data_IF_360580527228
#
_entry.id   IF_360580527228
#
_cell.length_a   1.000
_cell.length_b   1.000
_cell.length_c   1.000
_cell.angle_alpha   90.00
_cell.angle_beta   90.00
_cell.angle_gamma   90.00
#
_symmetry.space_group_name_H-M   'P 1'
#
loop_
_entity.id
_entity.type
_entity.pdbx_description
1 polymer ?
#
# COMPACT_ATOMS: atom_id res chain seq x y z
N UNK A 1 20.61 -22.91 -0.54
CA UNK A 1 19.38 -22.70 0.32
C UNK A 1 18.87 -23.53 0.84
N UNK A 2 18.89 -23.94 2.32
CA UNK A 2 17.56 -25.20 2.40
C UNK A 2 16.25 -24.61 2.36
N UNK A 3 15.75 -25.69 1.19
CA UNK A 3 14.20 -24.90 1.09
C UNK A 3 13.57 -24.46 2.06
N UNK A 4 13.69 -25.37 3.40
CA UNK A 4 12.47 -24.64 4.54
C UNK A 4 12.86 -23.06 4.71
N UNK A 5 14.00 -22.47 4.27
CA UNK A 5 14.30 -21.21 4.86
C UNK A 5 13.31 -20.16 3.78
N UNK A 6 14.00 -20.69 2.24
CA UNK A 6 13.13 -20.15 1.08
C UNK A 6 11.87 -19.74 1.49
N UNK A 7 11.08 -20.99 1.90
CA UNK A 7 9.77 -20.95 1.62
C UNK A 7 8.83 -20.16 3.41
N UNK A 8 9.59 -20.17 4.62
CA UNK A 8 9.32 -19.24 5.55
C UNK A 8 9.47 -17.84 5.08
N UNK A 9 10.33 -17.29 4.47
CA UNK A 9 10.25 -15.95 4.12
C UNK A 9 9.00 -15.50 2.88
N UNK A 10 8.53 -16.58 2.45
CA UNK A 10 7.88 -16.29 1.64
C UNK A 10 6.28 -16.26 1.93
N UNK A 11 6.43 -17.39 2.87
CA UNK A 11 5.18 -17.13 3.72
C UNK A 11 4.61 -16.18 5.10
N UNK A 12 6.06 -15.18 5.40
CA UNK A 12 5.92 -14.51 6.43
C UNK A 12 5.74 -13.39 5.58
N UNK A 13 6.50 -13.06 4.48
CA UNK A 13 5.92 -12.06 3.28
C UNK A 13 4.47 -11.48 3.27
N UNK A 14 4.00 -13.34 2.67
CA UNK A 14 2.52 -13.31 2.18
C UNK A 14 1.49 -12.91 3.57
N UNK A 15 2.17 -12.94 4.57
CA UNK A 15 0.43 -12.58 6.12
C UNK A 15 0.83 -11.38 6.21
N UNK A 16 2.43 -11.08 6.32
CA UNK A 16 2.99 -9.57 7.02
C UNK A 16 3.24 -8.68 5.62
N UNK A 17 3.00 -8.24 4.61
CA UNK A 17 3.30 -7.49 3.67
C UNK A 17 4.36 -6.46 3.76
N UNK A 18 4.43 -5.88 5.29
CA UNK A 18 4.59 -4.69 5.76
C UNK A 18 6.33 -5.06 6.50
N UNK A 19 6.44 -6.37 6.31
CA UNK A 19 7.83 -6.92 7.28
C UNK A 19 9.01 -6.21 7.05
N UNK A 20 9.97 -5.74 7.24
CA UNK A 20 11.49 -5.38 6.83
C UNK A 20 12.10 -6.59 6.42
N UNK A 21 13.03 -6.28 5.60
CA UNK A 21 14.09 -7.53 5.80
C UNK A 21 14.71 -8.12 7.20
N UNK A 22 14.97 -7.07 7.86
CA UNK A 22 15.89 -7.00 8.99
C UNK A 22 14.83 -7.43 10.37
N UNK A 23 13.45 -7.37 10.41
CA UNK A 23 12.67 -8.38 10.45
C UNK A 23 12.57 -9.69 10.34
N UNK A 24 12.65 -9.91 9.07
CA UNK A 24 12.78 -11.25 8.09
C UNK A 24 14.31 -11.71 8.81
N UNK A 25 15.35 -11.44 8.90
CA UNK A 25 16.69 -11.66 9.47
C UNK A 25 16.35 -12.60 11.16
N UNK A 26 15.90 -11.63 11.74
CA UNK A 26 15.37 -11.84 13.37
C UNK A 26 14.53 -13.28 13.17
N UNK A 27 13.65 -13.50 12.61
CA UNK A 27 12.61 -14.33 12.71
C UNK A 27 13.51 -15.73 12.03
N UNK A 28 14.75 -15.61 10.98
CA UNK A 28 15.49 -16.73 10.70
C UNK A 28 16.86 -17.28 11.63
N UNK A 29 17.07 -16.20 12.19
CA UNK A 29 17.66 -16.20 13.17
C UNK A 29 16.85 -16.87 13.99
N UNK A 30 15.85 -16.81 14.80
CA UNK A 30 15.10 -17.82 15.94
C UNK A 30 14.75 -18.96 15.43
N UNK A 31 15.31 -19.05 14.18
CA UNK A 31 15.06 -20.52 13.94
C UNK A 31 16.81 -21.08 13.27
N UNK A 32 17.40 -20.90 13.64
CA UNK A 32 18.67 -21.05 13.68
C UNK A 32 19.44 -21.03 12.30
N UNK A 33 18.81 -20.15 11.61
CA UNK A 33 19.16 -20.33 9.91
C UNK A 33 19.70 -18.64 9.75
N UNK A 34 21.11 -18.56 9.84
CA UNK A 34 21.67 -17.06 9.79
C UNK A 34 21.60 -16.92 8.21
N UNK A 35 21.18 -15.50 7.72
CA UNK A 35 20.81 -14.78 6.38
C UNK A 35 21.35 -13.91 6.78
N UNK A 36 21.71 -12.97 5.59
CA UNK A 36 21.84 -12.06 5.36
C UNK A 36 20.96 -10.83 4.08
N UNK A 37 20.59 -9.84 5.10
CA UNK A 37 19.78 -8.94 4.11
C UNK A 37 19.35 -9.06 3.06
N UNK A 38 20.64 -9.21 2.35
CA UNK A 38 20.59 -8.72 0.69
C UNK A 38 20.33 -10.09 0.32
N UNK A 39 20.98 -11.01 0.85
CA UNK A 39 20.37 -12.66 0.39
C UNK A 39 18.94 -12.21 0.33
N UNK A 40 18.33 -12.41 1.77
CA UNK A 40 16.47 -12.20 1.89
C UNK A 40 16.08 -11.32 0.20
N UNK A 41 16.20 -9.92 0.60
CA UNK A 41 15.89 -9.41 -0.82
C UNK A 41 16.27 -10.13 -2.52
N UNK A 42 17.71 -10.37 -2.66
CA UNK A 42 17.91 -11.10 -3.73
C UNK A 42 16.80 -12.32 -3.76
N UNK A 43 16.36 -13.24 -2.77
CA UNK A 43 15.55 -14.20 -2.32
C UNK A 43 14.14 -14.08 -3.44
N UNK A 44 13.49 -13.10 -2.29
CA UNK A 44 12.01 -12.51 -2.64
C UNK A 44 12.20 -11.60 -4.21
N UNK A 45 12.87 -10.88 -4.56
CA UNK A 45 13.04 -10.71 -6.20
C UNK A 45 12.90 -11.62 -7.23
N UNK A 46 13.90 -13.12 -6.82
CA UNK A 46 13.99 -14.16 -7.50
C UNK A 46 12.33 -14.80 -7.73
N UNK A 47 11.37 -14.73 -6.99
CA UNK A 47 10.51 -15.32 -6.45
C UNK A 47 8.97 -14.35 -7.06
N UNK A 48 9.25 -13.04 -7.77
CA UNK A 48 8.62 -12.38 -8.01
C UNK A 48 8.23 -10.99 -7.35
N UNK A 49 8.75 -11.24 -5.94
CA UNK A 49 8.29 -10.53 -4.72
C UNK A 49 8.65 -9.29 -4.58
N UNK A 50 7.99 -8.09 -5.05
CA UNK A 50 9.43 -6.78 -4.54
C UNK A 50 8.84 -6.00 -4.00
N UNK A 51 9.98 -4.84 -3.08
CA UNK A 51 9.51 -4.13 -2.45
C UNK A 51 8.75 -3.08 -3.12
N UNK A 52 7.69 -2.00 -2.81
CA UNK A 52 6.97 -1.50 -3.68
C UNK A 52 6.48 -0.15 -2.14
N UNK A 53 6.38 1.47 -2.51
CA UNK A 53 5.72 2.10 -2.21
C UNK A 53 4.32 1.60 -1.60
N UNK A 54 3.82 1.78 -0.64
CA UNK A 54 2.35 1.84 -0.52
C UNK A 54 1.22 3.19 -1.01
N UNK A 55 0.72 2.51 -1.87
CA UNK A 55 -0.81 3.42 -2.49
C UNK A 55 -1.37 3.86 -1.48
N UNK A 56 -1.44 5.07 -0.82
CA UNK A 56 -2.29 6.01 -0.10
C UNK A 56 -3.80 5.71 -0.49
N UNK A 57 -4.72 5.03 -0.09
CA UNK A 57 -5.86 5.04 -0.67
C UNK A 57 -7.04 5.54 0.97
N UNK A 58 -8.26 6.18 0.81
CA UNK A 58 -8.59 6.22 1.43
C UNK A 58 -9.50 4.71 1.69
N UNK A 59 -10.09 4.63 2.82
CA UNK A 59 -11.24 3.62 3.09
C UNK A 59 -12.38 3.79 2.61
N UNK A 60 -13.03 3.46 1.62
CA UNK A 60 -14.40 3.84 1.18
C UNK A 60 -15.59 3.19 1.55
N UNK A 61 -16.41 3.76 2.37
CA UNK A 61 -17.87 2.41 2.48
C UNK A 61 -18.56 2.63 1.26
N UNK A 62 -19.40 1.82 1.59
CA UNK A 62 -20.67 1.47 0.37
C UNK A 62 -21.81 2.58 -0.27
N UNK A 63 -21.93 3.72 0.77
CA UNK A 63 -22.67 4.91 0.39
C UNK A 63 -21.66 5.82 -0.31
N UNK A 64 -20.71 6.42 0.21
CA UNK A 64 -20.07 7.12 -0.50
C UNK A 64 -19.37 6.50 -2.04
N UNK A 65 -19.09 5.54 -1.83
CA UNK A 65 -18.96 4.78 -3.31
C UNK A 65 -19.51 4.91 -4.03
N UNK A 66 -20.95 4.68 -3.76
CA UNK A 66 -22.22 4.78 -5.06
C UNK A 66 -22.69 6.18 -4.89
N UNK A 67 -22.85 7.13 -4.08
CA UNK A 67 -22.58 8.35 -4.23
C UNK A 67 -21.80 9.32 -5.46
N UNK A 68 -20.42 9.20 -5.47
CA UNK A 68 -19.72 9.26 -6.31
C UNK A 68 -19.64 8.72 -7.84
N UNK A 69 -20.06 7.11 -7.82
CA UNK A 69 -20.56 6.67 -9.10
C UNK A 69 -21.44 7.38 -9.32
N UNK A 70 -22.66 7.49 -8.56
CA UNK A 70 -24.16 8.66 -9.48
C UNK A 70 -23.45 10.09 -9.97
N UNK A 71 -22.92 10.31 -9.67
CA UNK A 71 -22.44 12.03 -9.25
C UNK A 71 -20.92 11.68 -11.23
N UNK A 72 -20.60 10.92 -11.05
CA UNK A 72 -19.90 10.44 -12.28
C UNK A 72 -20.56 10.02 -13.44
N UNK A 73 -21.51 9.34 -13.40
CA UNK A 73 -22.50 9.22 -13.68
C UNK A 73 -23.46 10.07 -14.72
N UNK A 74 -24.30 10.90 -14.14
CA UNK A 74 -24.56 12.26 -14.41
C UNK A 74 -23.91 13.21 -15.19
N UNK A 75 -22.37 13.59 -14.66
CA UNK A 75 -21.67 14.59 -15.35
C UNK A 75 -20.87 14.21 -16.68
N UNK A 76 -20.77 13.00 -16.81
CA UNK A 76 -20.52 11.99 -17.70
C UNK A 76 -19.90 12.55 -19.06
N UNK A 77 -21.29 13.60 -20.12
CA UNK A 77 -21.33 13.76 -20.86
C UNK A 77 -21.51 15.58 -20.49
N UNK A 78 -21.08 15.89 -19.94
CA UNK A 78 -21.29 17.29 -19.19
C UNK A 78 -19.95 18.43 -19.99
N UNK A 79 -20.47 19.47 -20.86
CA UNK A 79 -19.45 19.92 -21.93
C UNK A 79 -18.43 20.77 -20.65
N UNK A 80 -17.38 20.92 -21.16
CA UNK A 80 -16.14 21.53 -20.26
C UNK A 80 -16.43 23.10 -20.03
N UNK A 81 -16.77 23.69 -20.87
CA UNK A 81 -17.66 25.13 -20.25
C UNK A 81 -18.62 24.96 -19.24
N UNK A 82 -19.19 24.14 -18.54
CA UNK A 82 -19.88 23.92 -17.65
C UNK A 82 -19.10 23.89 -16.57
N UNK A 83 -17.99 23.04 -16.01
CA UNK A 83 -17.00 23.14 -15.39
C UNK A 83 -16.05 24.12 -15.26
N UNK A 84 -15.75 24.84 -16.19
CA UNK A 84 -14.77 26.41 -16.21
C UNK A 84 -16.05 27.36 -15.16
N UNK A 85 -17.05 27.09 -15.48
CA UNK A 85 -18.09 27.99 -14.31
C UNK A 85 -18.07 27.70 -12.75
N UNK A 86 -17.44 26.52 -12.57
CA UNK A 86 -17.34 26.08 -11.52
C UNK A 86 -16.44 26.77 -10.61
N UNK A 87 -17.14 27.31 -9.27
CA UNK A 87 -16.02 28.03 -8.39
C UNK A 87 -15.78 26.63 -6.97
N UNK A 88 -14.32 26.41 -7.27
CA UNK A 88 -14.29 25.13 -6.09
C UNK A 88 -13.60 26.02 -5.01
N UNK A 89 -14.04 25.16 -3.65
CA UNK A 89 -13.10 25.51 -2.53
C UNK A 89 -13.14 24.77 -1.61
N UNK A 90 -12.16 24.36 -1.01
CA UNK A 90 -11.52 23.44 0.40
C UNK A 90 -10.63 23.77 0.87
N UNK A 91 -10.30 23.59 2.30
CA UNK A 91 -9.52 23.67 2.96
C UNK A 91 -8.24 23.01 3.11
N UNK A 92 -6.87 23.08 3.27
CA UNK A 92 -5.86 22.31 3.55
C UNK A 92 -4.85 22.90 4.72
N UNK A 93 -4.60 21.62 5.71
CA UNK A 93 -3.48 22.14 6.36
C UNK A 93 -2.05 22.34 6.21
N UNK A 94 -1.48 23.11 6.05
CA UNK A 94 -0.17 23.39 5.75
C UNK A 94 0.37 23.01 6.92
N UNK A 95 1.37 22.13 6.79
CA UNK A 95 2.63 21.64 8.41
C UNK A 95 3.95 21.29 7.78
N UNK A 96 4.73 22.30 8.53
CA UNK A 96 6.21 22.38 8.18
C UNK A 96 6.98 21.30 8.29
N UNK A 97 7.11 20.16 8.53
CA UNK A 97 7.64 19.11 9.21
C UNK A 97 6.48 17.96 9.26
N UNK A 98 5.94 17.37 8.06
CA UNK A 98 5.31 16.35 7.80
C UNK A 98 5.67 15.14 8.41
N UNK A 99 5.04 14.60 9.02
CA UNK A 99 5.67 13.35 9.25
C UNK A 99 5.52 12.16 8.13
N UNK A 100 6.08 12.34 6.90
CA UNK A 100 5.99 11.15 5.87
C UNK A 100 7.30 9.94 5.81
N UNK A 101 7.54 9.26 6.84
CA UNK A 101 8.04 8.24 6.84
C UNK A 101 7.35 7.20 5.95
N UNK A 102 8.39 7.21 4.15
CA UNK A 102 7.38 5.61 3.44
C UNK A 102 7.61 4.29 3.59
N UNK A 103 7.23 3.49 4.39
CA UNK A 103 7.40 2.23 4.43
C UNK A 103 6.70 1.20 3.40
N UNK A 104 7.92 0.82 2.49
CA UNK A 104 7.96 0.12 1.72
C UNK A 104 7.00 -1.22 1.86
N UNK A 105 6.67 -1.80 0.92
CA UNK A 105 5.63 -2.98 1.54
C UNK A 105 5.64 -4.10 0.30
N UNK A 106 6.01 -5.42 0.35
CA UNK A 106 6.47 -6.33 -0.52
C UNK A 106 4.99 -6.64 -1.36
N UNK A 107 5.15 -6.84 -2.59
CA UNK A 107 3.93 -7.25 -3.67
C UNK A 107 4.58 -8.13 -4.40
N UNK A 108 3.52 -8.95 -5.20
CA UNK A 108 3.62 -9.68 -6.18
C UNK A 108 2.93 -8.94 -7.02
N UNK A 109 3.53 -9.15 -8.70
CA UNK A 109 3.23 -8.85 -10.19
C UNK A 109 1.66 -8.73 -9.99
N UNK A 110 1.16 -9.66 -9.56
CA UNK A 110 -0.32 -10.36 -9.65
C UNK A 110 -1.71 -9.43 -9.10
N UNK A 111 -1.30 -8.67 -7.98
CA UNK A 111 -1.79 -8.50 -7.00
C UNK A 111 -1.85 -6.60 -6.67
N UNK A 112 -2.96 -6.10 -7.54
CA UNK A 112 -3.26 -5.00 -7.00
C UNK A 112 -4.52 -4.95 -5.82
N UNK A 113 -4.02 -5.84 -5.18
CA UNK A 113 -5.54 -6.36 -3.65
C UNK A 113 -5.15 -4.74 -3.08
N UNK A 114 -6.64 -3.91 -3.19
CA UNK A 114 -6.24 -3.15 -2.16
C UNK A 114 -6.16 -3.20 -0.81
N UNK A 115 -5.03 -2.58 -0.14
CA UNK A 115 -4.17 -2.44 0.68
C UNK A 115 -5.63 -2.58 1.98
N UNK A 116 -5.96 -3.13 2.68
CA UNK A 116 -7.46 -3.73 4.02
C UNK A 116 -6.65 -2.89 4.85
N UNK A 117 -5.72 -2.66 5.26
CA UNK A 117 -4.90 -2.09 6.20
C UNK A 117 -4.57 -0.24 5.89
N UNK A 118 -5.01 0.39 6.64
CA UNK A 118 -4.91 2.01 6.11
C UNK A 118 -3.60 2.45 6.49
N UNK A 119 -3.11 3.48 5.46
CA UNK A 119 -2.00 4.13 5.69
C UNK A 119 -2.36 4.71 7.07
N UNK A 120 -1.29 4.81 7.97
CA UNK A 120 -1.29 5.47 9.41
C UNK A 120 -1.66 6.95 8.94
N UNK A 121 -1.39 7.38 7.86
CA UNK A 121 -1.66 9.28 8.20
C UNK A 121 -2.56 9.31 6.59
N UNK A 122 -3.35 8.20 6.21
CA UNK A 122 -4.54 8.35 5.22
C UNK A 122 -6.40 8.95 6.59
N UNK A 123 -6.31 10.21 6.35
CA UNK A 123 -7.74 10.80 7.00
C UNK A 123 -8.76 9.91 5.97
N UNK A 124 -9.69 9.52 7.00
CA UNK A 124 -10.53 8.71 6.74
C UNK A 124 -11.77 9.95 6.65
N UNK A 125 -12.41 10.32 5.50
CA UNK A 125 -13.55 11.41 5.61
C UNK A 125 -14.61 10.93 5.76
N UNK A 126 -15.31 10.81 7.20
CA UNK A 126 -16.53 10.25 7.41
C UNK A 126 -17.18 11.58 7.14
N UNK A 127 -18.54 11.62 6.54
CA UNK A 127 -19.51 12.78 5.98
C UNK A 127 -20.44 11.89 6.78
#
# INVERSE_FOLDING_TARGET
MIARSRHRKLNEVKKIPRVSAKDLQKSLEHANISVDESMIRKTLNKNGVHGRAPRKNPLLSKKPIAARLKFAKVHLNVLQRYWQNILWSDETTVELFGRNTQHYVWRTNRHSTPTSKPHPNCKVWSS
#
